data_IF_439439413679
#
_entry.id   IF_439439413679
#
_cell.length_a   1.000
_cell.length_b   1.000
_cell.length_c   1.000
_cell.angle_alpha   90.00
_cell.angle_beta   90.00
_cell.angle_gamma   90.00
#
_symmetry.space_group_name_H-M   'P 1'
#
loop_
_entity.id
_entity.type
_entity.pdbx_description
1 polymer ?
#
# COMPACT_ATOMS: atom_id res chain seq x y z
N UNK A 1 23.69 6.41 7.59
CA UNK A 1 22.70 7.46 7.63
C UNK A 1 23.40 8.64 7.22
N UNK A 2 24.02 9.80 7.49
CA UNK A 2 24.54 11.06 7.02
C UNK A 2 25.61 10.67 5.53
N UNK A 3 26.47 9.49 5.13
CA UNK A 3 26.87 9.42 4.13
C UNK A 3 26.08 8.79 3.19
N UNK A 4 25.22 8.16 3.06
CA UNK A 4 24.03 7.70 2.33
C UNK A 4 23.02 8.54 1.98
N UNK A 5 22.82 9.26 2.56
CA UNK A 5 21.86 10.83 2.12
C UNK A 5 22.81 11.40 1.29
N UNK A 6 23.92 11.81 1.35
CA UNK A 6 24.83 12.35 0.44
C UNK A 6 25.59 11.80 -0.74
N UNK A 7 25.45 10.38 -0.86
CA UNK A 7 25.57 9.35 -1.73
C UNK A 7 24.14 9.62 -2.79
N UNK A 8 22.89 9.40 -2.25
CA UNK A 8 21.88 9.74 -2.78
C UNK A 8 21.39 10.69 -3.50
N UNK A 9 21.83 11.92 -3.01
CA UNK A 9 21.73 13.32 -3.46
C UNK A 9 22.77 13.39 -4.45
N UNK A 10 24.09 12.84 -4.40
CA UNK A 10 25.44 12.65 -5.73
C UNK A 10 24.37 12.42 -7.50
N UNK A 11 24.06 11.40 -6.69
CA UNK A 11 23.28 10.68 -7.84
C UNK A 11 21.93 10.99 -8.34
N UNK A 12 21.17 11.74 -7.63
CA UNK A 12 20.43 12.94 -7.78
C UNK A 12 20.60 13.72 -8.74
N UNK A 13 21.88 14.65 -8.38
CA UNK A 13 22.26 15.58 -9.36
C UNK A 13 23.27 15.20 -10.37
N UNK A 14 23.23 13.98 -10.48
CA UNK A 14 23.95 13.07 -11.63
C UNK A 14 22.86 12.89 -12.39
N UNK A 15 21.84 12.57 -11.95
CA UNK A 15 20.37 11.98 -13.11
C UNK A 15 20.01 13.37 -13.72
N UNK A 16 19.89 14.59 -12.81
CA UNK A 16 19.90 15.95 -13.17
C UNK A 16 20.26 16.46 -14.27
N UNK A 17 21.80 16.73 -13.82
CA UNK A 17 22.37 16.97 -15.09
C UNK A 17 22.52 15.81 -16.61
N UNK A 18 22.13 14.77 -16.44
CA UNK A 18 21.67 14.02 -17.85
C UNK A 18 20.46 14.09 -18.39
N UNK A 19 19.62 14.91 -17.69
CA UNK A 19 18.37 14.79 -17.91
C UNK A 19 18.65 16.33 -18.72
N UNK A 20 19.12 17.26 -18.36
CA UNK A 20 19.51 18.51 -19.10
C UNK A 20 20.34 18.48 -20.48
N UNK A 21 21.25 17.27 -20.31
CA UNK A 21 21.92 17.42 -21.78
C UNK A 21 21.38 16.70 -22.82
N UNK A 22 20.36 15.86 -22.20
CA UNK A 22 19.70 14.67 -23.05
C UNK A 22 18.94 16.03 -23.82
N UNK A 23 18.06 16.97 -22.96
CA UNK A 23 17.20 17.89 -23.41
C UNK A 23 17.85 18.61 -24.72
N UNK A 24 19.39 18.81 -24.15
CA UNK A 24 19.68 19.71 -25.35
C UNK A 24 20.05 18.93 -26.48
N UNK A 25 21.06 17.59 -26.08
CA UNK A 25 21.61 17.54 -27.29
C UNK A 25 20.93 16.02 -27.89
N UNK A 26 20.16 15.77 -28.90
CA UNK A 26 19.15 14.69 -29.21
C UNK A 26 20.13 13.22 -29.45
N UNK A 27 21.05 13.86 -30.03
CA UNK A 27 22.27 12.51 -30.24
C UNK A 27 22.57 11.99 -28.73
N UNK A 28 22.71 12.75 -28.18
CA UNK A 28 23.22 12.33 -26.69
C UNK A 28 22.06 10.88 -26.11
N UNK A 29 20.95 12.53 -25.79
CA UNK A 29 19.85 10.95 -25.87
C UNK A 29 19.59 9.50 -26.45
N UNK A 30 19.42 9.76 -27.70
CA UNK A 30 19.33 8.72 -28.44
C UNK A 30 20.81 7.47 -28.13
N UNK A 31 21.69 7.70 -27.81
CA UNK A 31 23.07 7.05 -27.17
C UNK A 31 22.83 6.51 -25.78
N UNK A 32 22.22 7.26 -25.13
CA UNK A 32 21.49 6.83 -23.92
C UNK A 32 20.73 5.98 -23.83
N UNK A 33 19.42 6.20 -24.35
CA UNK A 33 18.38 5.43 -24.58
C UNK A 33 18.74 4.24 -25.56
N UNK A 34 19.69 3.54 -26.03
CA UNK A 34 20.55 3.10 -26.82
C UNK A 34 21.09 1.74 -25.55
N UNK A 35 21.95 2.61 -24.58
CA UNK A 35 22.54 1.80 -23.14
C UNK A 35 21.48 1.43 -22.28
N UNK A 36 20.26 2.34 -21.96
CA UNK A 36 19.43 1.49 -21.34
C UNK A 36 18.29 0.79 -21.92
N UNK A 37 18.33 0.61 -23.02
CA UNK A 37 17.58 -0.57 -23.70
C UNK A 37 18.49 -1.87 -23.82
N UNK A 38 19.96 -1.76 -23.22
CA UNK A 38 20.20 -3.03 -22.83
C UNK A 38 20.24 -3.70 -21.80
N UNK A 39 19.70 -2.77 -20.70
CA UNK A 39 19.29 -3.33 -19.35
C UNK A 39 18.15 -4.23 -19.73
N UNK A 40 17.91 -5.67 -18.76
CA UNK A 40 17.16 -6.27 -19.00
C UNK A 40 16.11 -5.47 -18.09
N UNK A 41 14.98 -5.07 -18.96
CA UNK A 41 13.67 -4.52 -18.44
C UNK A 41 13.71 -6.33 -17.57
N UNK A 42 13.47 -5.20 -16.28
CA UNK A 42 12.61 -5.90 -15.18
C UNK A 42 11.36 -6.39 -15.76
N UNK A 43 10.97 -7.65 -16.19
CA UNK A 43 10.43 -8.92 -16.67
C UNK A 43 9.70 -8.19 -15.49
N UNK A 44 8.52 -7.51 -14.94
CA UNK A 44 7.39 -6.99 -13.95
C UNK A 44 7.48 -8.52 -13.76
N UNK A 45 8.21 -9.41 -12.82
CA UNK A 45 7.65 -10.68 -12.89
C UNK A 45 6.22 -10.67 -12.27
N UNK A 46 5.43 -11.46 -13.51
CA UNK A 46 4.24 -11.87 -13.69
C UNK A 46 3.94 -13.40 -12.66
N UNK A 47 4.22 -12.37 -11.02
CA UNK A 47 3.58 -13.19 -10.04
C UNK A 47 2.22 -13.70 -10.73
N UNK A 48 2.39 -15.22 -10.83
CA UNK A 48 1.60 -15.91 -11.23
C UNK A 48 0.14 -15.48 -10.32
N UNK A 49 -0.50 -14.44 -9.88
CA UNK A 49 -1.70 -13.84 -9.71
C UNK A 49 -2.68 -14.92 -10.42
N UNK A 50 -2.95 -15.94 -9.14
CA UNK A 50 -3.66 -16.70 -8.69
C UNK A 50 -4.73 -15.51 -9.29
N UNK A 51 -5.71 -15.28 -9.67
CA UNK A 51 -6.47 -13.99 -9.72
C UNK A 51 -7.66 -14.99 -9.21
N UNK A 52 -7.73 -14.82 -7.87
CA UNK A 52 -8.77 -14.95 -7.21
C UNK A 52 -9.86 -13.00 -7.66
N UNK A 53 -11.01 -13.20 -8.75
CA UNK A 53 -11.31 -11.84 -8.92
C UNK A 53 -11.38 -11.50 -7.62
N UNK A 54 -11.16 -9.70 -7.35
CA UNK A 54 -11.60 -9.14 -6.54
C UNK A 54 -12.91 -9.06 -6.57
N UNK A 55 -13.87 -9.78 -5.26
CA UNK A 55 -15.22 -9.60 -5.46
C UNK A 55 -15.78 -8.01 -5.98
N UNK A 56 -16.50 -7.73 -7.14
CA UNK A 56 -16.87 -6.87 -8.00
C UNK A 56 -17.29 -5.59 -7.20
N UNK A 57 -17.77 -5.85 -5.63
CA UNK A 57 -17.99 -4.74 -4.87
C UNK A 57 -17.24 -4.64 -3.14
N UNK A 58 -16.24 -4.52 -3.84
CA UNK A 58 -15.76 -4.32 -2.46
C UNK A 58 -15.79 -2.88 -1.71
N UNK A 59 -16.42 -2.91 -0.57
CA UNK A 59 -16.81 -1.73 -0.21
C UNK A 59 -16.14 -1.26 0.29
N UNK A 60 -15.89 0.21 0.36
CA UNK A 60 -14.71 1.28 1.31
C UNK A 60 -14.77 0.78 2.82
N UNK A 61 -14.25 0.37 3.36
CA UNK A 61 -14.35 0.13 4.74
C UNK A 61 -14.05 1.38 5.67
N UNK A 62 -13.42 2.37 5.36
CA UNK A 62 -13.12 3.59 5.92
C UNK A 62 -14.42 4.33 6.30
N UNK A 63 -14.40 4.85 4.74
CA UNK A 63 -15.85 5.11 4.47
C UNK A 63 -17.27 4.75 5.00
N UNK A 64 -17.44 3.27 5.62
CA UNK A 64 -18.41 2.94 6.13
C UNK A 64 -18.26 2.70 7.73
N UNK A 65 -16.83 2.80 8.20
CA UNK A 65 -16.52 3.04 9.72
C UNK A 65 -17.11 4.65 9.92
N UNK A 66 -16.93 5.27 9.39
CA UNK A 66 -17.03 7.00 9.39
C UNK A 66 -18.52 6.82 9.41
N UNK A 67 -19.71 6.16 8.48
CA UNK A 67 -20.51 6.39 8.47
C UNK A 67 -21.68 5.94 9.69
N UNK A 68 -21.27 4.66 9.76
CA UNK A 68 -21.86 3.60 10.37
C UNK A 68 -21.61 3.55 12.45
N UNK A 69 -20.64 3.92 12.61
CA UNK A 69 -19.78 3.84 14.07
C UNK A 69 -19.55 2.76 14.68
N UNK A 70 -19.01 2.32 15.31
CA UNK A 70 -18.06 1.23 15.27
C UNK A 70 -19.07 -0.23 15.55
N UNK A 71 -20.05 -0.07 16.67
CA UNK A 71 -20.76 -1.29 17.25
C UNK A 71 -21.66 -1.41 15.80
N UNK A 72 -22.35 -0.92 14.78
CA UNK A 72 -22.67 -0.92 13.40
C UNK A 72 -22.23 -1.59 12.54
N UNK A 73 -20.56 -0.93 12.47
CA UNK A 73 -19.42 -1.45 11.37
C UNK A 73 -19.39 -2.90 11.79
N UNK A 74 -19.28 -3.47 13.35
CA UNK A 74 -19.29 -4.86 13.44
C UNK A 74 -20.51 -5.50 13.11
N UNK A 75 -21.81 -5.28 13.05
CA UNK A 75 -22.47 -6.16 12.56
C UNK A 75 -22.93 -5.99 11.11
N UNK A 76 -22.50 -5.23 10.22
CA UNK A 76 -22.39 -5.04 9.21
C UNK A 76 -21.09 -6.12 8.37
N UNK A 77 -19.86 -5.79 8.92
CA UNK A 77 -18.84 -6.83 8.68
C UNK A 77 -19.05 -8.21 8.62
N UNK A 78 -20.43 -8.49 9.95
CA UNK A 78 -20.32 -9.76 10.36
C UNK A 78 -21.53 -10.48 8.98
N UNK A 79 -21.98 -9.71 8.63
CA UNK A 79 -23.09 -9.84 7.20
C UNK A 79 -22.28 -10.09 6.12
N UNK A 80 -20.81 -9.96 5.85
CA UNK A 80 -20.40 -9.96 5.26
C UNK A 80 -20.05 -11.54 4.08
N UNK A 81 -19.48 -11.63 3.27
CA UNK A 81 -18.76 -13.40 3.07
C UNK A 81 -17.65 -13.17 3.28
N UNK A 82 -17.31 -14.27 4.45
CA UNK A 82 -15.73 -14.56 4.39
C UNK A 82 -14.41 -14.20 3.02
N UNK A 83 -15.21 -14.52 1.80
CA UNK A 83 -14.54 -13.87 0.96
C UNK A 83 -13.90 -12.45 0.82
N UNK A 84 -14.99 -11.87 1.18
CA UNK A 84 -15.28 -10.16 0.71
C UNK A 84 -14.34 -9.86 2.18
N UNK A 85 -14.31 -10.28 3.90
CA UNK A 85 -13.44 -10.14 4.69
C UNK A 85 -12.20 -10.58 4.54
N UNK A 86 -11.90 -11.54 3.99
CA UNK A 86 -10.17 -11.66 3.69
C UNK A 86 -9.62 -10.40 2.15
N UNK A 87 -10.54 -10.38 1.51
CA UNK A 87 -10.01 -9.29 0.30
C UNK A 87 -9.48 -8.31 1.25
N UNK A 88 -10.40 -7.49 2.12
CA UNK A 88 -10.55 -6.49 2.99
C UNK A 88 -9.01 -6.48 3.76
N UNK A 89 -8.78 -7.50 4.64
CA UNK A 89 -7.88 -8.14 5.34
C UNK A 89 -6.36 -7.63 4.31
N UNK A 90 -6.63 -8.20 2.99
CA UNK A 90 -5.14 -8.19 1.93
C UNK A 90 -5.13 -6.38 1.71
N UNK A 91 -6.34 -6.01 1.40
CA UNK A 91 -6.02 -4.90 0.61
C UNK A 91 -5.68 -3.97 1.64
N UNK A 92 -6.33 -3.75 3.07
CA UNK A 92 -5.55 -3.12 4.04
C UNK A 92 -4.52 -3.69 4.74
N UNK A 93 -3.67 -3.98 4.16
CA UNK A 93 -2.20 -5.25 4.78
C UNK A 93 -2.85 -5.15 6.66
N UNK A 94 -3.69 -5.07 6.71
CA UNK A 94 -4.10 -5.73 8.23
C UNK A 94 -3.45 -6.86 8.96
N UNK A 95 -2.82 -8.07 8.57
CA UNK A 95 -2.39 -9.00 8.57
C UNK A 95 -1.02 -9.45 8.33
N UNK A 96 -0.13 -8.62 8.71
CA UNK A 96 1.38 -9.05 8.42
C UNK A 96 1.65 -10.00 8.14
N UNK A 97 1.26 -11.01 9.95
CA UNK A 97 1.29 -12.82 9.50
C UNK A 97 1.22 -13.77 9.03
N UNK A 98 -0.45 -13.41 8.50
CA UNK A 98 -1.14 -14.06 7.34
C UNK A 98 -1.72 -15.34 8.38
N UNK A 99 -2.34 -14.66 10.03
CA UNK A 99 -2.92 -15.56 10.72
C UNK A 99 -4.50 -15.68 10.78
N UNK A 100 -5.48 -14.88 9.91
CA UNK A 100 -6.33 -15.04 9.63
C UNK A 100 -6.61 -15.96 8.31
N UNK A 101 -5.51 -16.52 7.25
CA UNK A 101 -5.61 -17.70 6.46
C UNK A 101 -6.55 -18.51 6.85
N UNK A 102 -6.12 -19.01 7.96
CA UNK A 102 -6.76 -20.17 8.59
C UNK A 102 -8.22 -19.91 8.97
N UNK A 103 -8.37 -19.05 9.15
CA UNK A 103 -9.55 -18.64 10.13
C UNK A 103 -11.17 -19.09 9.45
N UNK A 104 -12.16 -19.58 9.51
CA UNK A 104 -13.21 -20.43 8.08
C UNK A 104 -14.71 -18.99 8.58
N UNK A 105 -14.66 -18.94 10.18
CA UNK A 105 -15.08 -18.06 10.67
C UNK A 105 -15.73 -16.89 10.23
N UNK A 106 -16.87 -15.55 9.77
CA UNK A 106 -17.02 -14.79 9.54
C UNK A 106 -16.73 -13.34 10.49
N UNK A 107 -17.40 -14.04 11.90
CA UNK A 107 -17.35 -13.74 12.78
C UNK A 107 -15.38 -12.95 13.73
N UNK A 108 -15.01 -14.15 13.28
CA UNK A 108 -14.08 -13.81 14.06
C UNK A 108 -13.05 -13.56 12.97
N UNK A 109 -13.31 -12.77 11.39
CA UNK A 109 -12.48 -11.82 10.79
C UNK A 109 -12.90 -10.66 10.80
N UNK A 110 -14.39 -10.20 11.33
CA UNK A 110 -14.95 -9.03 10.97
C UNK A 110 -14.26 -8.42 12.75
N UNK A 111 -14.37 -9.36 13.88
CA UNK A 111 -13.80 -8.78 14.91
C UNK A 111 -12.49 -8.17 14.93
N UNK A 112 -11.65 -9.01 13.99
CA UNK A 112 -10.26 -8.39 13.63
C UNK A 112 -10.20 -7.11 12.84
N UNK A 113 -10.64 -7.33 12.02
CA UNK A 113 -11.18 -5.94 11.05
C UNK A 113 -11.46 -5.03 12.13
N UNK A 114 -12.55 -5.37 12.75
CA UNK A 114 -13.34 -4.11 13.93
C UNK A 114 -11.65 -3.59 14.98
N UNK A 115 -10.93 -4.77 15.47
CA UNK A 115 -10.54 -4.28 16.02
C UNK A 115 -9.20 -3.41 15.87
N UNK A 116 -8.72 -4.22 14.47
CA UNK A 116 -7.26 -3.39 13.46
C UNK A 116 -7.57 -2.08 13.35
N UNK A 117 -8.73 -1.75 12.75
CA UNK A 117 -9.24 -0.28 12.44
C UNK A 117 -9.05 0.50 13.41
N UNK A 118 -10.02 0.34 14.59
CA UNK A 118 -9.76 0.62 16.08
C UNK A 118 -8.08 1.36 16.63
N UNK A 119 -7.68 0.41 16.21
CA UNK A 119 -5.91 0.15 16.56
C UNK A 119 -5.06 1.35 15.57
N UNK A 120 -5.33 1.12 14.69
CA UNK A 120 -4.78 2.25 13.40
C UNK A 120 -5.72 3.69 14.27
N UNK A 121 -6.35 3.90 14.26
CA UNK A 121 -7.13 4.96 14.12
C UNK A 121 -6.61 5.79 15.72
N UNK A 122 -6.32 5.12 17.08
CA UNK A 122 -5.77 5.01 18.13
C UNK A 122 -4.57 5.20 18.68
N UNK A 123 -3.68 4.93 16.97
CA UNK A 123 -2.39 5.33 17.01
C UNK A 123 -2.15 6.26 16.37
N UNK A 124 -3.26 6.62 15.41
CA UNK A 124 -2.59 8.00 14.42
C UNK A 124 -2.80 9.07 15.42
N UNK A 125 -4.14 9.07 16.06
CA UNK A 125 -4.95 10.22 17.28
C UNK A 125 -3.66 10.46 18.30
N UNK A 126 -2.75 9.70 18.78
CA UNK A 126 -1.48 9.72 19.16
C UNK A 126 -0.58 10.59 19.09
N UNK A 127 -0.79 10.62 17.76
CA UNK A 127 0.61 11.58 16.26
C UNK A 127 -0.12 13.13 16.69
N UNK A 128 -1.06 13.01 16.59
CA UNK A 128 -2.29 14.55 16.15
C UNK A 128 -2.02 15.00 17.97
N UNK A 129 -2.00 14.18 18.89
CA UNK A 129 -2.05 15.10 19.99
C UNK A 129 -0.68 15.43 20.59
N UNK A 130 0.47 15.35 19.92
CA UNK A 130 1.78 15.67 20.22
C UNK A 130 3.11 16.93 19.59
N UNK A 131 1.86 17.48 18.53
CA UNK A 131 2.18 18.43 17.87
C UNK A 131 2.07 19.79 18.44
N UNK A 132 0.87 20.30 19.38
CA UNK A 132 0.62 21.03 19.66
C UNK A 132 1.02 21.55 21.32
N UNK A 133 2.17 21.65 21.47
CA UNK A 133 2.71 22.33 22.56
C UNK A 133 3.75 23.40 21.86
N UNK A 134 3.42 24.36 21.58
CA UNK A 134 4.02 26.15 21.56
C UNK A 134 4.63 26.18 23.14
#
# INVERSE_FOLDING_TARGET
MRKEKALIGLLRSLVDLLTEESARNPEFSSKLDTLLAGLPEKKATAKKATKATPPEHMPDIHAEWIARGEIDFRLWLRDQPVPVLRAVIRAEDLDATRRTVKWKEAEKLADFIADSLRARQSRGSAFIGRGAKE
#
